data_IF_814673171024
#
_entry.id   IF_814673171024
#
_cell.length_a   1.000
_cell.length_b   1.000
_cell.length_c   1.000
_cell.angle_alpha   90.00
_cell.angle_beta   90.00
_cell.angle_gamma   90.00
#
_symmetry.space_group_name_H-M   'P 1'
#
loop_
_entity.id
_entity.type
_entity.pdbx_description
1 polymer ?
#
# COMPACT_ATOMS: atom_id res chain seq x y z
N UNK A 1 11.18 15.32 9.65
CA UNK A 1 11.58 15.56 8.61
C UNK A 1 10.21 14.67 7.82
N UNK A 2 9.92 15.50 6.68
CA UNK A 2 8.61 15.96 6.08
C UNK A 2 9.16 15.84 4.13
N UNK A 3 8.63 14.85 3.51
CA UNK A 3 9.03 15.26 1.98
C UNK A 3 7.56 15.25 1.18
N UNK A 4 7.75 16.28 0.49
CA UNK A 4 6.67 16.86 -0.08
C UNK A 4 7.17 16.65 -1.99
N UNK A 5 6.14 15.75 -2.96
CA UNK A 5 6.68 15.64 -4.24
C UNK A 5 5.43 15.62 -4.69
N UNK A 6 5.42 16.70 -6.20
CA UNK A 6 4.34 17.13 -6.91
C UNK A 6 5.21 16.88 -8.32
N UNK A 7 4.31 16.01 -9.14
CA UNK A 7 4.74 15.21 -10.29
C UNK A 7 4.24 16.34 -11.34
N UNK A 8 3.50 17.25 -11.10
CA UNK A 8 2.45 18.06 -11.87
C UNK A 8 1.53 16.81 -12.85
N UNK A 9 0.37 17.78 -13.73
CA UNK A 9 -0.41 17.43 -14.60
C UNK A 9 0.15 17.34 -15.93
N UNK A 10 1.53 17.23 -16.29
CA UNK A 10 2.08 17.05 -17.80
C UNK A 10 3.01 16.26 -17.69
N UNK A 11 3.04 15.54 -16.74
CA UNK A 11 4.09 14.21 -16.79
C UNK A 11 3.18 13.01 -17.40
N UNK A 12 3.91 12.42 -18.24
CA UNK A 12 3.94 10.96 -18.88
C UNK A 12 3.88 10.02 -17.67
N UNK A 13 2.93 9.39 -17.73
CA UNK A 13 2.53 8.16 -17.06
C UNK A 13 4.33 6.85 -16.30
N UNK A 14 4.89 7.30 -17.34
CA UNK A 14 6.44 6.75 -17.36
C UNK A 14 7.53 7.68 -16.81
N UNK A 15 7.36 8.74 -16.43
CA UNK A 15 8.20 9.54 -16.13
C UNK A 15 7.90 10.05 -14.53
N UNK A 16 6.46 9.95 -14.49
CA UNK A 16 6.27 10.05 -13.07
C UNK A 16 6.60 8.79 -12.18
N UNK A 17 6.57 7.08 -12.64
CA UNK A 17 7.33 6.45 -12.53
C UNK A 17 8.76 6.15 -12.31
N UNK A 18 9.40 6.70 -13.42
CA UNK A 18 11.06 6.70 -13.25
C UNK A 18 11.15 7.90 -11.84
N UNK A 19 10.82 9.08 -12.06
CA UNK A 19 11.07 9.82 -10.75
C UNK A 19 10.62 9.25 -9.84
N UNK A 20 9.46 8.91 -9.51
CA UNK A 20 9.22 8.50 -8.18
C UNK A 20 10.11 7.12 -7.36
N UNK A 21 10.21 6.34 -8.37
CA UNK A 21 11.38 5.23 -8.10
C UNK A 21 12.40 5.77 -7.81
N UNK A 22 12.94 6.98 -8.27
CA UNK A 22 14.37 7.14 -8.17
C UNK A 22 14.82 8.11 -6.96
N UNK A 23 13.91 8.17 -6.04
CA UNK A 23 13.55 9.13 -4.78
C UNK A 23 13.27 8.68 -3.52
N UNK A 24 13.74 7.23 -3.95
CA UNK A 24 13.74 6.28 -2.37
C UNK A 24 13.87 7.09 -0.97
N UNK A 25 13.70 7.39 -0.05
CA UNK A 25 13.60 8.17 0.75
C UNK A 25 13.98 7.82 1.65
N UNK A 26 14.56 8.45 3.10
CA UNK A 26 15.76 7.96 3.90
C UNK A 26 14.68 7.13 5.31
N UNK A 27 15.24 6.44 5.76
CA UNK A 27 14.91 5.44 6.59
C UNK A 27 13.78 6.53 8.15
N UNK A 28 14.64 7.71 7.58
CA UNK A 28 13.87 8.65 9.20
C UNK A 28 12.51 9.50 8.64
N UNK A 29 12.37 9.41 7.69
CA UNK A 29 11.14 10.00 6.94
C UNK A 29 9.77 9.91 7.75
N UNK A 30 9.48 11.10 8.53
CA UNK A 30 8.04 10.82 8.99
C UNK A 30 6.83 11.03 8.37
N UNK A 31 7.05 11.98 7.52
CA UNK A 31 5.89 12.40 7.01
C UNK A 31 5.77 12.52 5.05
N UNK A 32 5.04 11.56 4.54
CA UNK A 32 5.08 11.53 3.15
C UNK A 32 3.66 12.42 2.10
N UNK A 33 4.20 13.27 1.29
CA UNK A 33 2.87 13.83 0.48
C UNK A 33 3.06 13.50 -1.06
N UNK A 34 2.83 13.10 -1.61
CA UNK A 34 2.33 12.50 -2.69
C UNK A 34 1.65 13.29 -3.32
N UNK A 35 1.62 14.10 -4.72
CA UNK A 35 0.81 14.47 -5.46
C UNK A 35 1.02 14.96 -6.86
N UNK A 36 -0.64 14.68 -7.55
CA UNK A 36 -0.19 14.20 -9.01
C UNK A 36 0.33 13.29 -9.61
N UNK A 37 0.49 11.82 -9.01
CA UNK A 37 1.18 10.87 -9.62
C UNK A 37 0.25 10.60 -10.59
N UNK A 38 0.89 10.31 -11.88
CA UNK A 38 0.14 9.49 -13.09
C UNK A 38 0.68 7.98 -13.02
N UNK A 39 0.90 7.45 -12.45
CA UNK A 39 1.39 6.24 -12.70
C UNK A 39 0.66 4.99 -11.96
N UNK A 40 0.00 4.26 -12.52
CA UNK A 40 -1.05 3.05 -12.42
C UNK A 40 -0.35 1.98 -11.12
N UNK A 41 1.20 1.54 -10.72
CA UNK A 41 1.58 1.36 -9.65
C UNK A 41 2.34 1.97 -8.86
N UNK A 42 2.39 1.97 -7.73
CA UNK A 42 3.55 2.79 -7.08
C UNK A 42 4.50 2.12 -7.00
N UNK A 43 5.59 2.86 -6.78
CA UNK A 43 7.54 2.42 -6.77
C UNK A 43 7.60 0.95 -5.87
N UNK A 44 8.70 0.13 -6.29
CA UNK A 44 9.42 -0.60 -5.28
C UNK A 44 9.02 -0.36 -3.80
N UNK A 45 10.00 0.67 -3.52
CA UNK A 45 9.92 1.03 -2.63
C UNK A 45 8.99 1.17 -1.62
N UNK A 46 7.51 1.35 -2.09
CA UNK A 46 6.35 1.73 -1.23
C UNK A 46 5.78 0.29 -1.28
N UNK A 47 5.82 -0.41 -2.26
CA UNK A 47 5.35 -1.89 -2.50
C UNK A 47 6.12 -2.93 -1.37
N UNK A 48 7.26 -2.48 -0.96
CA UNK A 48 7.80 -3.16 0.42
C UNK A 48 7.57 -3.13 1.71
N UNK A 49 6.68 -2.34 1.82
CA UNK A 49 6.50 -1.93 3.14
C UNK A 49 5.82 -2.25 4.07
N UNK A 50 5.86 -2.52 5.23
CA UNK A 50 5.70 -3.97 6.02
C UNK A 50 5.61 -5.12 6.02
N UNK A 51 6.88 -5.56 4.57
CA UNK A 51 7.91 -6.72 4.56
C UNK A 51 9.49 -6.63 4.85
N UNK A 52 9.28 -7.25 6.62
CA UNK A 52 10.03 -7.34 7.57
C UNK A 52 11.15 -8.47 6.61
N UNK A 53 12.68 -8.59 6.74
CA UNK A 53 13.34 -6.92 7.66
C UNK A 53 13.36 -5.70 6.83
N UNK A 54 13.20 -6.18 5.47
CA UNK A 54 13.15 -4.48 4.34
C UNK A 54 12.18 -3.68 4.38
N UNK A 55 11.64 -3.17 5.49
CA UNK A 55 10.94 -1.96 6.10
C UNK A 55 11.61 -0.68 5.26
N UNK A 56 11.42 -0.43 4.15
CA UNK A 56 12.37 1.13 3.79
C UNK A 56 11.65 2.33 4.56
N UNK A 57 10.99 2.23 5.17
CA UNK A 57 10.40 3.92 5.99
C UNK A 57 9.63 3.09 7.42
N UNK A 58 10.43 2.33 8.21
CA UNK A 58 9.97 2.18 9.91
C UNK A 58 9.27 3.36 10.70
N UNK A 59 9.82 4.83 10.27
CA UNK A 59 9.22 5.79 11.34
C UNK A 59 7.92 6.72 10.15
N UNK A 60 7.82 6.34 9.30
CA UNK A 60 6.61 6.59 8.79
C UNK A 60 5.23 6.80 9.45
N UNK A 61 5.30 8.03 10.25
CA UNK A 61 3.37 8.54 10.59
C UNK A 61 2.54 8.88 9.94
N UNK A 62 2.84 9.52 8.78
CA UNK A 62 1.81 10.11 8.49
C UNK A 62 1.88 10.24 6.71
N UNK A 63 0.96 9.69 6.04
CA UNK A 63 0.80 10.20 4.20
C UNK A 63 -0.58 10.61 3.74
N UNK A 64 0.41 11.14 2.88
CA UNK A 64 -1.29 11.85 1.98
C UNK A 64 -0.56 11.69 0.58
N UNK A 65 -1.63 11.46 -0.13
CA UNK A 65 -1.81 10.80 -1.60
C UNK A 65 -2.80 11.72 -2.24
N UNK A 66 -2.55 12.80 -3.05
CA UNK A 66 -3.66 13.08 -3.70
C UNK A 66 -3.36 13.51 -4.99
N UNK A 67 -4.77 13.54 -5.82
CA UNK A 67 -4.32 13.46 -7.27
C UNK A 67 -3.93 12.65 -8.27
N UNK A 68 -4.22 11.30 -7.93
CA UNK A 68 -3.50 10.27 -8.79
C UNK A 68 -5.06 10.10 -9.50
N UNK A 69 -4.40 9.75 -11.11
CA UNK A 69 -5.21 9.71 -12.08
C UNK A 69 -5.38 8.36 -12.23
N UNK A 70 -4.85 7.13 -12.33
CA UNK A 70 -4.50 6.00 -12.75
C UNK A 70 -4.12 4.55 -11.77
N UNK A 71 -3.99 4.97 -10.47
CA UNK A 71 -3.71 4.11 -9.83
C UNK A 71 -4.94 3.58 -8.78
N UNK A 72 -5.11 1.92 -9.30
CA UNK A 72 -6.02 1.10 -9.22
C UNK A 72 -5.79 0.64 -7.19
N UNK A 73 -4.76 0.61 -7.19
CA UNK A 73 -4.19 -0.13 -5.97
C UNK A 73 -2.90 0.65 -4.77
N UNK A 74 -3.37 0.77 -4.02
CA UNK A 74 -2.41 1.61 -2.93
C UNK A 74 -0.92 0.34 -3.03
N UNK A 75 -1.26 -1.03 -2.21
CA UNK A 75 -0.60 -1.73 -1.55
C UNK A 75 0.21 -1.60 -0.29
N UNK A 76 0.05 -2.54 1.01
CA UNK A 76 1.03 -2.62 1.65
C UNK A 76 0.89 -1.63 2.97
N UNK A 77 0.11 0.02 2.75
CA UNK A 77 0.18 0.80 3.28
C UNK A 77 -1.05 -0.13 5.01
N UNK A 78 -1.21 -0.75 4.73
CA UNK A 78 -1.68 -1.13 6.12
C UNK A 78 -0.70 -2.06 7.08
N UNK A 79 0.23 -2.04 6.77
CA UNK A 79 1.41 -3.08 7.40
C UNK A 79 2.14 -2.06 8.19
N UNK A 80 2.14 -0.60 8.02
CA UNK A 80 3.09 0.49 8.22
C UNK A 80 2.82 0.79 10.18
N UNK A 81 3.73 -0.31 10.94
CA UNK A 81 3.60 -0.06 12.20
C UNK A 81 3.21 1.26 13.05
N UNK A 82 3.47 2.54 12.36
CA UNK A 82 3.88 3.90 13.04
C UNK A 82 2.71 4.30 12.42
N UNK A 83 1.73 4.20 11.86
CA UNK A 83 1.22 5.26 10.65
C UNK A 83 0.06 5.12 11.30
N UNK A 84 -0.06 6.97 11.87
CA UNK A 84 -1.17 7.56 12.59
C UNK A 84 -1.90 8.00 11.68
N UNK A 85 -1.50 8.59 10.47
CA UNK A 85 -2.14 9.50 9.76
C UNK A 85 -2.31 9.33 8.11
N UNK A 86 -3.70 8.97 7.54
CA UNK A 86 -3.71 8.64 5.95
C UNK A 86 -4.60 9.56 5.76
N UNK A 87 -4.12 9.78 4.75
CA UNK A 87 -5.08 11.35 3.71
C UNK A 87 -4.92 10.71 2.25
N UNK A 88 -6.19 10.43 1.88
CA UNK A 88 -6.46 10.18 -0.05
C UNK A 88 -7.36 11.37 -0.27
N UNK A 89 -7.04 11.67 -1.06
CA UNK A 89 -7.74 12.91 -1.70
C UNK A 89 -7.66 12.91 -3.47
N UNK A 90 -8.97 12.58 -4.23
CA UNK A 90 -8.69 13.03 -5.39
C UNK A 90 -8.49 11.73 -6.50
N UNK A 91 -8.38 10.69 -5.80
CA UNK A 91 -7.86 9.28 -6.03
C UNK A 91 -8.79 9.02 -7.03
N UNK A 92 -9.09 8.91 -8.45
CA UNK A 92 -9.94 8.38 -9.25
C UNK A 92 -10.09 7.57 -9.54
N UNK A 93 -9.56 6.47 -9.75
CA UNK A 93 -9.23 5.06 -10.30
C UNK A 93 -9.29 4.35 -8.99
N UNK A 94 -8.94 4.64 -7.51
CA UNK A 94 -8.65 3.35 -6.63
C UNK A 94 -9.62 2.61 -6.20
N UNK A 95 -9.65 1.47 -6.09
CA UNK A 95 -10.66 0.83 -6.21
C UNK A 95 -10.69 -0.19 -4.25
N UNK A 96 -9.18 -0.05 -3.90
CA UNK A 96 -8.69 -0.70 -2.92
C UNK A 96 -7.55 -0.31 -2.02
N UNK A 97 -7.67 0.02 -0.93
CA UNK A 97 -6.61 0.62 -0.71
C UNK A 97 -5.14 -0.66 -0.23
N UNK A 98 -5.43 -1.88 -0.30
CA UNK A 98 -4.97 -2.89 0.16
C UNK A 98 -5.03 -4.11 -1.19
N UNK A 99 -4.24 -4.39 -1.92
CA UNK A 99 -4.41 -5.78 -2.41
C UNK A 99 -3.65 -7.16 -2.00
N UNK A 100 -3.86 -7.64 -1.00
CA UNK A 100 -3.35 -8.58 -0.49
C UNK A 100 -3.34 -10.47 -1.46
N UNK A 101 -2.77 -10.52 -2.33
CA UNK A 101 -2.40 -12.32 -2.91
C UNK A 101 -2.19 -12.66 -1.44
N UNK A 102 -2.85 -13.63 -0.83
CA UNK A 102 -3.16 -14.51 -0.24
C UNK A 102 -1.86 -15.51 -0.96
N UNK A 103 -0.91 -15.47 -0.69
CA UNK A 103 0.20 -16.33 -0.53
C UNK A 103 0.38 -16.77 1.22
N UNK A 104 -0.42 -17.68 1.23
CA UNK A 104 -0.35 -18.29 2.69
C UNK A 104 1.05 -19.28 2.01
N UNK A 105 1.82 -18.63 2.80
CA UNK A 105 3.99 -18.77 2.84
C UNK A 105 4.62 -17.66 3.52
N UNK A 106 5.01 -18.61 4.61
CA UNK A 106 6.27 -17.51 5.34
C UNK A 106 5.78 -16.82 6.50
N UNK A 107 5.45 -17.03 7.72
CA UNK A 107 6.62 -18.06 8.40
C UNK A 107 6.31 -18.35 9.97
N UNK A 108 6.05 -19.37 10.26
CA UNK A 108 7.03 -20.38 10.77
C UNK A 108 6.64 -21.77 10.65
N UNK A 109 6.89 -23.11 10.22
CA UNK A 109 6.63 -24.28 10.52
C UNK A 109 7.48 -25.03 11.83
N UNK A 110 6.19 -24.96 12.70
CA UNK A 110 6.36 -25.59 13.53
C UNK A 110 5.17 -26.35 13.80
N UNK A 111 6.38 -27.80 13.29
CA UNK A 111 5.60 -28.95 13.25
C UNK A 111 4.72 -29.33 14.95
N UNK A 112 3.15 -29.26 15.01
CA UNK A 112 2.44 -30.34 15.60
C UNK A 112 1.19 -29.32 16.07
N UNK A 113 0.09 -30.56 15.60
CA UNK A 113 -1.30 -30.12 15.88
C UNK A 113 -2.12 -29.37 15.09
N UNK A 114 -3.30 -30.55 14.19
CA UNK A 114 -4.34 -30.14 13.69
C UNK A 114 -5.72 -29.57 14.26
N UNK A 115 -5.42 -28.17 14.31
CA UNK A 115 -6.75 -27.31 14.09
C UNK A 115 -6.37 -25.90 13.54
N UNK A 116 -7.17 -25.38 12.54
CA UNK A 116 -7.38 -24.90 11.56
C UNK A 116 -8.20 -23.93 12.55
N UNK A 117 -7.62 -23.31 13.44
CA UNK A 117 -8.14 -21.67 13.82
C UNK A 117 -6.96 -21.13 12.71
N UNK A 118 -8.39 -20.50 11.79
CA UNK A 118 -7.61 -19.01 11.14
C UNK A 118 -7.67 -18.11 11.66
N UNK A 119 -6.01 -17.88 11.93
CA UNK A 119 -5.51 -16.74 12.86
C UNK A 119 -6.35 -15.58 12.25
N UNK A 120 -6.77 -14.09 12.89
CA UNK A 120 -7.55 -13.36 12.23
C UNK A 120 -6.41 -12.53 11.65
N UNK A 121 -7.30 -12.36 10.86
CA UNK A 121 -6.17 -11.31 9.09
C UNK A 121 -5.46 -10.27 10.30
N UNK A 122 -4.02 -10.13 10.46
CA UNK A 122 -3.54 -8.92 11.22
C UNK A 122 -4.14 -7.92 10.78
N UNK A 123 -4.18 -6.66 12.05
CA UNK A 123 -5.25 -5.72 11.77
C UNK A 123 -4.27 -4.63 10.60
N UNK A 124 -5.42 -4.16 9.57
CA UNK A 124 -4.81 -2.95 8.83
C UNK A 124 -5.03 -1.63 9.52
N UNK A 125 -3.39 -1.12 9.49
CA UNK A 125 -3.13 -0.06 10.24
C UNK A 125 -3.26 -0.12 11.88
N UNK A 126 -2.37 -0.78 12.53
CA UNK A 126 -2.63 -1.06 14.22
C UNK A 126 -2.15 0.33 14.69
N UNK A 127 -1.88 1.15 14.07
CA UNK A 127 -1.63 2.44 14.93
C UNK A 127 -2.36 3.87 14.08
N UNK A 128 -3.30 3.79 13.11
CA UNK A 128 -3.94 4.61 12.94
C UNK A 128 -5.10 5.31 13.67
N UNK A 129 -5.01 6.64 13.72
CA UNK A 129 -5.55 7.92 14.84
C UNK A 129 -6.65 8.15 13.69
N UNK A 130 -6.17 8.86 12.72
CA UNK A 130 -6.98 9.77 11.73
C UNK A 130 -6.70 8.78 10.35
N UNK A 131 -7.94 9.00 9.68
CA UNK A 131 -8.23 8.53 8.25
C UNK A 131 -9.21 9.63 7.30
N UNK A 132 -8.36 10.08 6.09
CA UNK A 132 -9.62 11.19 5.30
C UNK A 132 -9.46 10.82 4.21
N UNK A 133 -11.08 10.30 3.61
CA UNK A 133 -10.95 9.64 2.09
C UNK A 133 -12.19 11.04 1.95
N UNK A 134 -11.29 11.72 0.44
CA UNK A 134 -12.16 12.78 -0.35
C UNK A 134 -12.11 12.92 -1.64
N UNK A 135 -12.96 12.67 -2.53
CA UNK A 135 -13.18 12.17 -3.75
C UNK A 135 -12.54 11.43 -4.20
N UNK A 136 -13.15 9.83 -3.75
CA UNK A 136 -12.39 8.68 -4.47
C UNK A 136 -13.62 8.02 -4.52
N UNK A 137 -14.22 8.24 -5.66
CA UNK A 137 -15.53 7.67 -6.10
C UNK A 137 -15.83 6.34 -6.68
N UNK A 138 -14.72 5.06 -6.75
CA UNK A 138 -14.61 4.24 -7.19
C UNK A 138 -14.02 3.05 -6.36
N UNK A 139 -13.71 3.65 -4.90
CA UNK A 139 -13.42 3.03 -3.73
C UNK A 139 -14.82 2.13 -3.38
N UNK A 140 -14.14 0.37 -3.49
CA UNK A 140 -15.08 -0.73 -3.42
C UNK A 140 -14.67 -1.04 -1.85
N UNK A 141 -13.61 -1.01 -1.40
CA UNK A 141 -13.67 -1.15 -0.18
C UNK A 141 -11.80 -0.96 0.70
N UNK A 142 -11.17 -1.45 1.72
CA UNK A 142 -10.20 -1.82 2.42
C UNK A 142 -8.95 -2.62 1.80
N UNK A 143 -9.69 -3.70 1.52
CA UNK A 143 -8.63 -5.02 1.00
C UNK A 143 -9.47 -5.69 -0.24
N UNK A 144 -8.46 -6.08 -1.21
CA UNK A 144 -9.25 -7.00 -2.11
C UNK A 144 -8.68 -8.11 -1.40
N UNK A 145 -9.14 -9.12 -1.11
CA UNK A 145 -9.22 -10.59 -0.85
C UNK A 145 -9.74 -11.38 -2.11
N UNK A 146 -8.24 -12.27 -2.55
CA UNK A 146 -8.84 -13.09 -3.80
C UNK A 146 -8.46 -14.31 -3.40
N UNK A 147 -9.41 -14.81 -3.51
CA UNK A 147 -9.49 -16.50 -3.09
C UNK A 147 -8.81 -16.96 -4.19
N UNK A 148 -7.64 -17.55 -4.21
CA UNK A 148 -7.78 -18.54 -5.61
C UNK A 148 -8.51 -19.58 -5.51
N UNK A 149 -9.43 -19.52 -6.58
CA UNK A 149 -9.97 -20.71 -6.87
C UNK A 149 -9.20 -21.93 -7.48
N UNK A 150 -9.11 -23.07 -6.62
CA UNK A 150 -8.32 -24.06 -7.54
C UNK A 150 -8.84 -24.58 -8.59
N UNK A 151 -8.49 -23.81 -9.52
CA UNK A 151 -8.46 -25.01 -11.08
C UNK A 151 -7.67 -25.73 -11.16
N UNK A 152 -7.90 -26.56 -10.80
CA UNK A 152 -7.90 -28.00 -10.50
C UNK A 152 -7.52 -28.61 -11.83
N UNK A 153 -6.08 -29.17 -12.43
CA UNK A 153 -5.36 -29.77 -13.71
C UNK A 153 -6.78 -30.59 -13.61
N UNK A 154 -7.34 -30.40 -15.10
CA UNK A 154 -8.00 -31.87 -15.92
C UNK A 154 -7.29 -32.31 -17.01
N UNK A 155 -6.16 -33.18 -16.96
CA UNK A 155 -5.68 -33.90 -18.05
C UNK A 155 -5.83 -33.58 -19.45
#
# INVERSE_FOLDING_TARGET
>A
VSLEIDLGYKQSKEKSKIVLEGLQPHSNLRQLNIHRYNGERLPSWMMSWGRLPYNSLPNLVQITLSCFKNCRYLSSFGRLPHLKGLTLFHMRQLEYVENTSTAAGSSHPSLSHPLATASPPNPLFPSLEYLLLQWIPKLKGWRKMMCRSSTSSSS
#
